data_IF_854583687401
#
_entry.id   IF_854583687401
#
_cell.length_a   1.000
_cell.length_b   1.000
_cell.length_c   1.000
_cell.angle_alpha   90.00
_cell.angle_beta   90.00
_cell.angle_gamma   90.00
#
_symmetry.space_group_name_H-M   'P 1'
#
loop_
_entity.id
_entity.type
_entity.pdbx_description
1 polymer ?
#
# COMPACT_ATOMS: atom_id res chain seq x y z
N UNK A 1 9.10 14.14 -4.14
CA UNK A 1 9.05 13.16 -5.14
C UNK A 1 7.86 11.91 -5.38
N UNK A 2 6.93 11.62 -6.09
CA UNK A 2 6.36 10.42 -5.93
C UNK A 2 6.89 8.76 -6.25
N UNK A 3 5.98 8.53 -5.91
CA UNK A 3 6.70 6.80 -5.85
C UNK A 3 5.74 5.57 -6.02
N UNK A 4 6.18 4.80 -7.04
CA UNK A 4 5.39 4.17 -7.43
C UNK A 4 5.09 3.04 -6.46
N UNK A 5 3.27 2.83 -6.39
CA UNK A 5 2.62 1.89 -5.81
C UNK A 5 1.67 1.09 -6.77
N UNK A 6 1.54 -0.16 -5.87
CA UNK A 6 1.03 -1.18 -6.73
C UNK A 6 0.05 -2.40 -5.37
N UNK A 7 -1.09 -2.32 -5.54
CA UNK A 7 -1.59 -3.58 -4.42
C UNK A 7 -2.23 -4.16 -6.10
N UNK A 8 -1.57 -5.63 -5.64
CA UNK A 8 -1.98 -6.82 -5.76
C UNK A 8 -2.43 -7.78 -4.90
N UNK A 9 -3.81 -8.45 -5.53
CA UNK A 9 -4.19 -9.68 -5.19
C UNK A 9 -4.37 -10.93 -6.08
N UNK A 10 -4.37 -12.22 -5.49
CA UNK A 10 -3.94 -13.29 -6.19
C UNK A 10 -4.43 -13.35 -7.82
N UNK A 11 -5.77 -12.07 -7.72
CA UNK A 11 -6.64 -12.57 -8.77
C UNK A 11 -6.15 -11.23 -10.11
N UNK A 12 -5.91 -10.55 -9.76
CA UNK A 12 -5.22 -9.12 -10.09
C UNK A 12 -4.67 -8.34 -9.81
N UNK A 13 -4.00 -6.80 -10.13
CA UNK A 13 -3.77 -5.90 -10.20
C UNK A 13 -5.04 -5.16 -9.97
N UNK A 14 -4.85 -4.65 -8.56
CA UNK A 14 -6.19 -4.32 -8.27
C UNK A 14 -6.15 -2.31 -8.24
N UNK A 15 -4.96 -1.92 -8.06
CA UNK A 15 -4.64 -0.49 -8.20
C UNK A 15 -3.28 -0.56 -8.65
N UNK A 16 -1.99 0.47 -9.03
CA UNK A 16 -1.08 1.09 -9.37
C UNK A 16 -1.24 2.60 -10.04
N UNK A 17 -0.25 3.38 -9.28
CA UNK A 17 0.11 4.62 -9.66
C UNK A 17 0.79 5.04 -8.87
N UNK A 18 0.99 6.32 -9.21
CA UNK A 18 2.22 7.05 -8.35
C UNK A 18 1.50 7.76 -7.12
N UNK A 19 2.08 7.67 -5.60
CA UNK A 19 1.94 8.27 -5.10
C UNK A 19 3.35 8.82 -3.87
N UNK A 20 2.33 10.13 -3.07
CA UNK A 20 3.33 11.03 -2.25
C UNK A 20 3.64 9.74 -0.69
N UNK A 21 2.52 10.16 -0.29
CA UNK A 21 2.36 8.72 0.74
C UNK A 21 1.74 7.75 1.03
N UNK A 22 2.06 6.55 1.48
CA UNK A 22 1.35 5.40 1.50
C UNK A 22 1.35 4.98 3.32
N UNK A 23 0.21 4.98 3.89
CA UNK A 23 0.02 4.94 5.08
C UNK A 23 -0.68 3.20 5.10
N UNK A 24 0.06 2.65 6.01
CA UNK A 24 -0.60 0.85 6.06
C UNK A 24 -0.50 0.42 7.51
N UNK A 25 -1.36 -0.22 7.52
CA UNK A 25 -1.53 -1.22 8.91
C UNK A 25 -0.83 -2.65 8.95
N UNK A 26 0.21 -2.94 9.54
CA UNK A 26 0.72 -3.63 9.43
C UNK A 26 0.54 -4.29 11.28
N UNK A 27 1.02 -5.78 11.14
CA UNK A 27 0.80 -6.43 12.55
C UNK A 27 1.94 -5.18 13.89
N UNK A 28 3.02 -4.75 13.38
CA UNK A 28 3.60 -4.26 14.39
C UNK A 28 2.72 -2.33 14.67
N UNK A 29 1.74 -2.46 13.66
CA UNK A 29 1.41 -1.30 13.74
C UNK A 29 1.28 -0.12 12.88
N UNK A 30 0.74 0.93 13.02
CA UNK A 30 0.50 1.77 11.56
C UNK A 30 1.67 2.15 11.19
N UNK A 31 2.76 2.18 9.90
CA UNK A 31 3.48 2.67 8.99
C UNK A 31 2.63 4.04 8.19
N UNK A 32 3.65 4.47 7.99
CA UNK A 32 3.88 5.84 7.15
C UNK A 32 4.86 5.82 6.53
N UNK A 33 4.91 5.78 4.80
CA UNK A 33 5.89 5.43 3.76
C UNK A 33 6.15 6.55 2.55
N UNK A 34 7.03 7.61 2.65
CA UNK A 34 7.61 8.29 1.84
C UNK A 34 8.32 8.02 0.59
N UNK A 35 8.53 8.50 -0.41
CA UNK A 35 9.76 8.46 -1.58
C UNK A 35 11.22 8.11 -0.22
N UNK A 36 12.23 7.68 -1.10
CA UNK A 36 13.25 7.48 -0.42
C UNK A 36 13.47 6.66 1.39
N UNK A 37 12.23 5.98 1.46
CA UNK A 37 12.08 5.16 2.33
C UNK A 37 13.25 3.90 2.68
N UNK A 38 13.74 3.32 3.86
CA UNK A 38 14.45 2.50 4.03
C UNK A 38 13.85 1.08 3.77
N UNK A 39 14.30 0.36 2.46
CA UNK A 39 13.63 -1.16 2.23
C UNK A 39 13.25 -1.68 3.78
N UNK A 40 11.33 -2.76 3.71
CA UNK A 40 11.02 -2.89 4.53
C UNK A 40 10.67 -4.24 4.08
N UNK A 41 9.87 -4.81 4.96
CA UNK A 41 8.59 -6.14 4.41
C UNK A 41 8.11 -6.03 5.73
N UNK A 42 6.82 -5.60 5.57
CA UNK A 42 6.07 -5.30 6.85
C UNK A 42 4.38 -6.99 6.37
N UNK A 43 3.88 -7.62 7.36
CA UNK A 43 2.82 -8.54 7.36
C UNK A 43 1.93 -7.12 7.55
N UNK A 44 0.94 -7.40 6.91
CA UNK A 44 0.21 -6.71 6.52
C UNK A 44 -1.07 -6.94 7.71
N UNK A 45 -2.06 -6.41 8.46
CA UNK A 45 -3.09 -6.74 9.10
C UNK A 45 -4.19 -7.16 9.07
N UNK A 46 -4.85 -7.77 9.49
CA UNK A 46 -6.30 -8.74 8.48
C UNK A 46 -7.39 -7.16 9.12
N UNK A 47 -8.19 -7.14 8.20
CA UNK A 47 -9.04 -6.09 8.07
C UNK A 47 -8.39 -4.51 8.12
N UNK A 48 -7.16 -4.61 7.29
CA UNK A 48 -6.41 -3.45 7.76
C UNK A 48 -6.70 -2.15 6.53
N UNK A 49 -6.81 -1.20 6.23
CA UNK A 49 -6.66 -0.35 5.20
C UNK A 49 -4.96 0.26 5.02
N UNK A 50 -5.07 0.11 3.86
CA UNK A 50 -4.02 0.81 3.26
C UNK A 50 -4.57 2.27 2.52
N UNK A 51 -3.92 2.98 3.02
CA UNK A 51 -4.41 4.68 2.32
C UNK A 51 -3.67 5.11 1.68
N UNK A 52 -3.50 5.65 0.32
CA UNK A 52 -2.27 6.23 -1.03
C UNK A 52 -2.98 7.52 -1.21
N UNK A 53 -1.83 8.14 -0.79
CA UNK A 53 -1.87 9.68 -1.27
C UNK A 53 -0.85 10.73 -2.52
N UNK A 54 -1.97 10.84 -2.98
CA UNK A 54 -0.89 11.74 -4.60
C UNK A 54 -1.87 12.19 -4.93
N UNK A 55 -1.17 13.14 -6.26
CA UNK A 55 -1.36 14.49 -6.73
C UNK A 55 -2.68 13.92 -7.55
N UNK A 56 -3.37 12.70 -7.93
CA UNK A 56 -4.29 12.39 -8.28
C UNK A 56 -5.42 12.22 -7.20
N UNK A 57 -5.33 12.52 -6.25
CA UNK A 57 -6.49 12.28 -5.15
C UNK A 57 -6.23 10.81 -4.12
N UNK A 58 -6.70 10.29 -3.32
CA UNK A 58 -6.22 9.59 -2.45
C UNK A 58 -7.64 8.85 -2.36
N UNK A 59 -6.47 7.53 -2.40
CA UNK A 59 -7.29 6.17 -2.54
C UNK A 59 -7.02 5.22 -1.35
N UNK A 60 -7.94 4.50 -0.98
CA UNK A 60 -8.01 3.84 0.37
C UNK A 60 -8.33 1.97 -0.50
N UNK A 61 -7.22 1.70 -0.01
CA UNK A 61 -7.58 0.24 -0.04
C UNK A 61 -8.02 -0.49 1.25
N UNK A 62 -9.63 -1.56 1.12
CA UNK A 62 -9.76 -2.50 2.21
C UNK A 62 -9.09 -3.81 2.24
N UNK A 63 -7.15 -4.51 2.45
CA UNK A 63 -6.32 -5.89 2.72
C UNK A 63 -7.26 -6.09 3.56
N UNK A 64 -7.14 -7.50 3.37
CA UNK A 64 -6.82 -8.48 4.52
C UNK A 64 -5.82 -9.57 3.99
N UNK A 65 -4.82 -9.28 4.97
CA UNK A 65 -3.75 -9.87 4.95
C UNK A 65 -2.79 -9.69 3.84
N UNK A 66 -1.34 -10.36 4.19
CA UNK A 66 -0.61 -10.15 2.72
C UNK A 66 0.58 -9.57 3.26
N UNK A 67 1.49 -8.97 2.86
CA UNK A 67 2.43 -8.48 2.36
C UNK A 67 2.84 -7.30 2.08
N UNK A 68 3.52 -6.35 2.75
CA UNK A 68 3.85 -4.63 2.42
C UNK A 68 5.23 -5.39 1.96
N UNK A 69 5.68 -4.51 0.99
CA UNK A 69 6.71 -4.65 0.20
C UNK A 69 7.33 -3.01 -0.25
N UNK A 70 8.90 -2.91 0.75
CA UNK A 70 8.75 -1.18 0.28
C UNK A 70 10.21 -1.58 -0.11
N UNK A 71 10.93 -1.13 -1.86
CA UNK A 71 12.15 -0.45 -1.99
C UNK A 71 12.69 0.64 -2.11
N UNK A 72 13.71 0.71 -2.98
CA UNK A 72 14.03 1.67 -3.10
C UNK A 72 13.13 2.73 -4.77
N UNK A 73 12.17 1.68 -5.01
CA UNK A 73 11.68 2.34 -6.36
C UNK A 73 10.10 2.18 -5.70
N UNK A 74 9.82 1.62 -5.06
CA UNK A 74 8.39 1.94 -4.40
C UNK A 74 7.22 1.09 -3.38
N UNK A 75 6.51 1.00 -3.12
CA UNK A 75 5.90 -0.10 -2.60
C UNK A 75 5.02 -0.70 -3.06
N UNK A 76 4.59 -2.14 -2.52
CA UNK A 76 4.13 -3.38 -3.36
C UNK A 76 3.17 -3.82 -2.25
N UNK A 77 1.99 -3.34 -2.49
CA UNK A 77 0.79 -4.06 -1.64
C UNK A 77 0.30 -5.70 -1.88
N UNK A 78 0.79 -6.56 -1.49
CA UNK A 78 0.42 -7.76 -1.62
C UNK A 78 -0.89 -8.29 -0.82
N UNK A 79 -2.12 -8.42 -1.00
CA UNK A 79 -2.88 -8.82 0.17
C UNK A 79 -3.09 -10.02 -0.25
N UNK A 80 -4.34 -10.87 0.53
CA UNK A 80 -4.97 -12.10 -0.06
C UNK A 80 -6.51 -11.46 -0.76
N UNK A 81 -6.82 -10.41 -0.46
CA UNK A 81 -8.18 -9.39 -0.59
C UNK A 81 -7.84 -8.01 -0.73
N UNK A 82 -8.35 -7.11 -1.86
CA UNK A 82 -8.29 -6.14 -1.49
C UNK A 82 -9.35 -5.34 -2.33
N UNK A 83 -9.77 -4.30 -1.74
CA UNK A 83 -11.31 -3.94 -2.44
C UNK A 83 -10.36 -1.72 -2.29
N UNK A 84 -11.22 -1.98 -3.52
CA UNK A 84 -10.40 -0.09 -3.37
C UNK A 84 -12.25 0.72 -3.00
N UNK A 85 -11.82 1.53 -2.85
CA UNK A 85 -12.55 2.93 -2.24
C UNK A 85 -12.23 3.92 -2.29
N UNK A 86 -12.43 5.22 -2.91
CA UNK A 86 -11.86 6.55 -3.55
C UNK A 86 -13.09 7.32 -3.05
N UNK A 87 -12.27 8.27 -1.90
CA UNK A 87 -13.10 9.14 -1.36
C UNK A 87 -12.49 10.72 -1.44
#
# INVERSE_FOLDING_TARGET
MPMRVAVVSPEAEVWSGEADLVIARTLDGEIGVMAGHVPLLGVLAEQGEVRIRGGGGDVTAKVNGGFLSVTTEGVSILAESAELSRG
#
